data_IF_604964116590
#
_entry.id   IF_604964116590
#
_cell.length_a   1.000
_cell.length_b   1.000
_cell.length_c   1.000
_cell.angle_alpha   90.00
_cell.angle_beta   90.00
_cell.angle_gamma   90.00
#
_symmetry.space_group_name_H-M   'P 1'
#
loop_
_entity.id
_entity.type
_entity.pdbx_description
1 polymer ?
#
# COMPACT_ATOMS: atom_id res chain seq x y z
N UNK A 1 -43.03 -23.00 21.40
CA UNK A 1 -43.87 -22.93 20.33
C UNK A 1 -42.13 -22.27 19.15
N UNK A 2 -41.67 -24.09 18.46
CA UNK A 2 -40.40 -23.57 17.81
C UNK A 2 -40.94 -22.91 16.59
N UNK A 3 -39.82 -21.96 16.06
CA UNK A 3 -39.63 -21.83 14.56
C UNK A 3 -38.05 -21.72 14.41
N UNK A 4 -37.33 -22.21 13.58
CA UNK A 4 -36.18 -22.57 13.29
C UNK A 4 -36.07 -22.37 11.93
N UNK A 5 -35.24 -21.31 11.28
CA UNK A 5 -35.05 -21.47 9.36
C UNK A 5 -34.28 -21.89 9.13
N UNK A 6 -34.42 -23.31 8.54
CA UNK A 6 -32.97 -24.13 7.94
C UNK A 6 -32.76 -23.68 6.31
N UNK A 7 -31.96 -23.35 5.55
CA UNK A 7 -32.08 -22.90 4.30
C UNK A 7 -31.36 -24.08 3.80
N UNK A 8 -31.72 -24.44 2.33
CA UNK A 8 -31.22 -25.70 1.92
C UNK A 8 -29.94 -25.86 1.29
N UNK A 9 -29.38 -27.15 1.65
CA UNK A 9 -27.89 -26.63 0.93
C UNK A 9 -28.05 -27.84 -0.74
N UNK A 10 -27.46 -27.05 -1.86
CA UNK A 10 -27.95 -28.03 -2.67
C UNK A 10 -27.10 -29.73 -2.76
N UNK A 11 -27.93 -30.13 -3.17
CA UNK A 11 -27.46 -32.11 -3.12
C UNK A 11 -26.99 -32.06 -4.10
N UNK A 12 -25.51 -32.38 -4.77
CA UNK A 12 -25.39 -33.03 -6.06
C UNK A 12 -25.20 -34.11 -5.25
N UNK A 13 -26.12 -34.99 -5.88
CA UNK A 13 -26.68 -36.37 -5.82
C UNK A 13 -25.20 -36.81 -7.22
N UNK A 14 -24.09 -37.90 -6.78
CA UNK A 14 -23.18 -38.39 -7.57
C UNK A 14 -23.33 -39.79 -7.37
N UNK A 15 -24.41 -40.19 -8.91
CA UNK A 15 -24.42 -41.56 -8.61
C UNK A 15 -23.30 -42.45 -8.88
N UNK A 16 -22.35 -43.22 -8.57
CA UNK A 16 -21.53 -44.05 -9.06
C UNK A 16 -21.83 -45.25 -9.37
N UNK A 17 -22.24 -45.94 -9.85
CA UNK A 17 -22.73 -47.47 -10.82
C UNK A 17 -20.97 -48.03 -10.84
N UNK A 18 -20.92 -49.38 -9.97
CA UNK A 18 -19.61 -49.83 -9.73
C UNK A 18 -20.09 -51.21 -10.50
N UNK A 19 -19.08 -51.91 -11.79
CA UNK A 19 -19.35 -52.32 -12.50
C UNK A 19 -17.83 -52.85 -12.61
N UNK A 20 -17.12 -53.91 -11.85
CA UNK A 20 -15.90 -54.65 -12.58
C UNK A 20 -14.85 -53.91 -12.13
N UNK A 21 -14.40 -54.31 -10.97
CA UNK A 21 -13.10 -53.60 -10.89
C UNK A 21 -11.71 -53.34 -11.77
N UNK A 22 -10.85 -52.08 -12.01
CA UNK A 22 -9.83 -51.63 -11.87
C UNK A 22 -10.39 -49.83 -11.72
N UNK A 23 -9.25 -49.57 -11.49
CA UNK A 23 -9.02 -47.79 -11.49
C UNK A 23 -8.83 -47.33 -12.86
N UNK A 24 -9.71 -46.35 -13.45
CA UNK A 24 -9.06 -45.81 -14.38
C UNK A 24 -9.55 -43.95 -14.06
N UNK A 25 -8.90 -43.03 -14.65
CA UNK A 25 -8.97 -41.83 -14.48
C UNK A 25 -10.56 -41.28 -14.98
N UNK A 26 -10.93 -40.26 -14.13
CA UNK A 26 -12.24 -39.23 -14.49
C UNK A 26 -11.15 -37.93 -15.16
N UNK A 27 -11.80 -37.75 -16.81
CA UNK A 27 -10.93 -36.73 -16.90
C UNK A 27 -12.68 -35.68 -17.33
N UNK A 28 -12.27 -34.58 -17.05
CA UNK A 28 -13.58 -33.85 -17.16
C UNK A 28 -13.65 -32.88 -18.45
N UNK A 29 -14.32 -33.31 -19.48
CA UNK A 29 -14.79 -32.82 -20.27
C UNK A 29 -15.71 -31.34 -20.29
N UNK A 30 -15.12 -30.10 -20.85
CA UNK A 30 -16.29 -29.36 -21.84
C UNK A 30 -16.41 -28.07 -21.25
N UNK A 31 -15.69 -27.03 -21.18
CA UNK A 31 -15.84 -25.80 -21.70
C UNK A 31 -15.01 -25.54 -23.39
N UNK A 32 -15.96 -24.96 -24.44
CA UNK A 32 -15.39 -24.38 -25.47
C UNK A 32 -14.52 -22.66 -25.21
N UNK A 33 -13.57 -22.80 -25.91
CA UNK A 33 -12.95 -21.37 -26.36
C UNK A 33 -12.77 -21.65 -27.99
N UNK A 34 -12.54 -20.81 -28.49
CA UNK A 34 -12.50 -20.48 -30.19
C UNK A 34 -11.24 -19.49 -30.26
N UNK A 35 -10.47 -20.02 -31.31
CA UNK A 35 -9.09 -20.69 -31.64
C UNK A 35 -8.93 -19.17 -32.14
N UNK A 36 -6.85 -19.27 -31.98
CA UNK A 36 -6.29 -18.30 -32.83
C UNK A 36 -4.67 -18.90 -32.68
N UNK A 37 -3.93 -19.12 -33.64
CA UNK A 37 -2.51 -18.90 -34.01
C UNK A 37 -1.64 -19.66 -32.89
N UNK A 38 -1.24 -20.99 -33.53
CA UNK A 38 0.02 -21.91 -33.43
C UNK A 38 1.39 -21.53 -34.12
N UNK A 39 2.15 -21.46 -33.23
CA UNK A 39 3.53 -22.18 -33.69
C UNK A 39 4.22 -23.09 -32.86
N UNK A 40 4.13 -23.96 -33.39
CA UNK A 40 5.02 -25.41 -32.63
C UNK A 40 6.76 -25.24 -32.76
N UNK A 41 7.04 -25.48 -31.32
CA UNK A 41 9.09 -25.51 -31.33
C UNK A 41 8.69 -26.60 -30.34
N UNK A 42 9.70 -27.00 -30.58
CA UNK A 42 10.70 -28.86 -30.25
C UNK A 42 10.99 -28.43 -28.56
N UNK A 43 11.46 -29.07 -27.82
CA UNK A 43 12.02 -28.50 -26.60
C UNK A 43 13.36 -29.86 -26.55
N UNK A 44 14.50 -29.91 -26.98
CA UNK A 44 15.44 -30.28 -26.40
C UNK A 44 15.60 -29.81 -25.20
N UNK A 45 16.40 -31.01 -24.24
CA UNK A 45 16.86 -31.17 -22.95
C UNK A 45 18.42 -29.95 -22.93
N UNK A 46 17.82 -29.08 -22.40
CA UNK A 46 19.23 -28.20 -21.39
C UNK A 46 19.94 -28.91 -20.24
N UNK A 47 21.34 -29.21 -20.72
CA UNK A 47 22.04 -29.84 -19.83
C UNK A 47 22.37 -28.68 -18.68
N UNK A 48 22.86 -29.33 -17.19
CA UNK A 48 23.28 -28.41 -15.97
C UNK A 48 24.74 -27.63 -16.30
N UNK A 49 25.04 -26.49 -15.86
CA UNK A 49 26.39 -26.12 -15.73
C UNK A 49 26.49 -25.74 -14.13
N UNK A 50 27.68 -26.53 -13.50
CA UNK A 50 27.54 -26.31 -12.13
C UNK A 50 28.22 -25.20 -11.69
N UNK A 51 28.07 -24.63 -10.54
CA UNK A 51 28.51 -23.51 -10.25
C UNK A 51 30.15 -23.92 -9.51
N UNK A 52 30.58 -22.35 -9.53
CA UNK A 52 31.91 -22.47 -9.27
C UNK A 52 32.17 -21.80 -7.74
N UNK A 53 33.18 -22.13 -7.40
CA UNK A 53 32.93 -21.79 -5.42
C UNK A 53 33.50 -19.83 -5.99
N UNK A 54 33.07 -19.79 -5.02
CA UNK A 54 32.90 -18.20 -4.48
C UNK A 54 33.71 -18.22 -3.30
N UNK A 55 35.22 -17.42 -3.14
CA UNK A 55 36.34 -17.34 -2.75
C UNK A 55 35.82 -16.46 -1.67
N UNK A 56 35.96 -16.70 -0.15
CA UNK A 56 35.46 -16.05 0.97
C UNK A 56 36.81 -14.86 0.96
N UNK A 57 36.60 -13.58 0.91
CA UNK A 57 37.76 -12.80 1.41
C UNK A 57 37.54 -12.47 3.09
N UNK A 58 38.58 -12.68 3.93
CA UNK A 58 38.63 -12.65 5.60
C UNK A 58 38.16 -11.04 5.56
N UNK A 59 37.49 -11.30 7.07
CA UNK A 59 37.42 -9.72 7.89
C UNK A 59 38.76 -9.89 8.63
N UNK A 60 39.20 -8.72 8.72
CA UNK A 60 40.13 -8.23 10.34
C UNK A 60 39.63 -8.10 10.86
N UNK A 61 40.33 -8.68 12.01
CA UNK A 61 40.26 -8.55 13.58
C UNK A 61 39.74 -7.05 14.29
N UNK A 62 38.87 -6.30 14.77
CA UNK A 62 38.39 -5.39 15.05
C UNK A 62 38.97 -5.80 16.52
N UNK A 63 40.34 -5.12 16.93
CA UNK A 63 40.96 -4.62 18.65
C UNK A 63 39.60 -4.03 19.18
N UNK A 64 39.13 -4.76 20.41
CA UNK A 64 38.47 -4.14 21.48
C UNK A 64 39.71 -2.90 22.39
N UNK A 65 38.76 -2.27 22.50
CA UNK A 65 39.45 -1.11 23.89
C UNK A 65 38.20 -0.70 24.76
N UNK A 66 38.52 -1.03 26.17
CA UNK A 66 37.59 -1.37 27.58
C UNK A 66 37.66 -0.22 27.65
N UNK A 67 36.10 -0.57 28.79
CA UNK A 67 35.81 0.71 29.64
C UNK A 67 36.87 0.88 30.62
N UNK A 68 36.09 2.15 31.24
CA UNK A 68 36.99 2.69 32.14
C UNK A 68 36.48 4.28 32.59
N UNK A 69 36.06 4.44 34.00
CA UNK A 69 34.69 4.73 34.79
C UNK A 69 35.09 7.06 34.47
N UNK A 70 33.77 6.94 34.76
CA UNK A 70 32.97 8.50 35.24
C UNK A 70 33.74 9.47 35.97
N UNK A 71 33.08 10.83 35.78
CA UNK A 71 33.33 11.93 36.74
C UNK A 71 34.53 13.09 36.92
N UNK A 72 34.15 14.39 36.13
CA UNK A 72 34.72 15.61 36.07
C UNK A 72 34.06 16.52 35.97
N UNK A 73 33.04 17.44 36.59
CA UNK A 73 32.68 19.03 36.84
C UNK A 73 33.12 20.00 35.76
N UNK A 74 31.99 20.60 35.86
CA UNK A 74 32.41 22.20 35.07
C UNK A 74 33.38 23.09 34.83
N UNK A 75 33.52 23.64 33.85
CA UNK A 75 34.37 25.21 33.33
C UNK A 75 33.80 25.76 31.90
N UNK A 76 33.87 27.14 32.56
CA UNK A 76 33.49 27.85 31.35
C UNK A 76 33.62 28.28 29.59
N UNK A 77 32.74 28.83 29.36
CA UNK A 77 33.41 28.71 27.72
C UNK A 77 34.84 29.55 27.44
N UNK A 78 35.47 29.31 26.85
CA UNK A 78 36.45 29.73 25.48
C UNK A 78 35.89 30.75 24.56
N UNK A 79 36.32 31.60 24.28
CA UNK A 79 36.01 32.62 23.24
C UNK A 79 36.92 31.91 21.52
N UNK A 80 36.34 31.53 20.46
CA UNK A 80 36.64 30.99 19.51
C UNK A 80 36.83 32.24 18.35
N UNK A 81 37.68 33.02 17.67
CA UNK A 81 37.41 33.91 17.06
C UNK A 81 36.77 33.83 15.44
N UNK A 82 36.36 34.66 15.05
CA UNK A 82 36.55 35.66 13.75
C UNK A 82 36.06 34.77 12.22
N UNK A 83 34.82 35.30 12.03
CA UNK A 83 34.87 35.18 10.65
C UNK A 83 33.90 36.75 10.06
N UNK A 84 34.20 37.17 8.83
CA UNK A 84 33.49 38.35 9.17
C UNK A 84 32.20 38.04 8.19
N UNK A 85 31.18 39.20 8.67
CA UNK A 85 29.63 39.26 8.19
C UNK A 85 29.75 40.19 6.44
N UNK A 86 28.80 39.65 5.77
CA UNK A 86 28.79 39.81 4.38
C UNK A 86 27.84 41.22 4.89
N UNK A 87 28.35 42.34 3.80
CA UNK A 87 27.18 43.12 4.21
C UNK A 87 26.29 43.45 3.57
N UNK A 88 24.67 43.28 3.91
CA UNK A 88 23.48 43.39 3.74
C UNK A 88 23.29 44.91 3.79
N UNK A 89 22.75 45.35 2.07
CA UNK A 89 22.47 46.86 2.25
C UNK A 89 20.92 47.20 2.75
N UNK A 90 20.54 48.11 3.88
CA UNK A 90 19.34 48.52 4.52
C UNK A 90 18.49 49.28 3.25
N UNK A 91 17.06 49.12 3.19
CA UNK A 91 16.24 49.82 2.25
C UNK A 91 15.80 50.70 3.82
N UNK A 92 15.78 51.89 2.86
CA UNK A 92 15.06 53.05 4.03
C UNK A 92 14.15 53.38 3.26
N UNK A 93 12.57 53.59 4.01
CA UNK A 93 11.23 53.46 3.61
C UNK A 93 11.50 55.39 3.66
N UNK A 94 10.27 55.67 3.17
CA UNK A 94 10.15 57.26 2.79
C UNK A 94 9.76 58.02 1.59
N UNK A 95 8.30 57.66 1.47
CA UNK A 95 7.85 59.50 1.03
C UNK A 95 7.33 59.34 -0.33
N UNK A 96 5.70 59.48 -0.97
CA UNK A 96 4.82 61.05 -1.08
C UNK A 96 5.31 61.19 -2.91
N UNK A 97 4.66 60.86 -3.70
CA UNK A 97 3.92 62.25 -4.40
C UNK A 97 4.15 62.54 -5.71
N UNK A 98 3.22 63.07 -6.60
CA UNK A 98 3.11 63.73 -7.74
C UNK A 98 3.38 63.26 -9.22
N UNK A 99 2.19 63.25 -10.24
CA UNK A 99 2.19 63.72 -11.25
C UNK A 99 2.71 63.93 -12.13
N UNK A 100 2.58 63.40 -13.68
CA UNK A 100 3.48 63.95 -14.48
C UNK A 100 3.25 62.73 -15.83
N UNK A 101 2.35 63.06 -16.57
CA UNK A 101 1.84 61.86 -17.65
C UNK A 101 2.86 62.88 -18.78
N UNK A 102 3.22 61.79 -19.49
CA UNK A 102 3.77 62.66 -20.84
C UNK A 102 3.50 61.12 -22.05
N UNK A 103 2.37 60.94 -23.47
CA UNK A 103 1.60 59.65 -24.22
C UNK A 103 3.10 59.41 -24.88
N UNK A 104 3.11 58.29 -25.07
CA UNK A 104 4.07 57.42 -26.23
C UNK A 104 3.31 57.00 -27.53
N UNK A 105 3.15 58.16 -28.69
CA UNK A 105 2.38 58.17 -29.65
C UNK A 105 3.19 56.94 -30.13
N UNK A 106 2.17 56.34 -31.13
CA UNK A 106 1.75 54.76 -31.86
C UNK A 106 2.42 55.40 -33.48
N UNK A 107 3.10 54.17 -33.82
CA UNK A 107 3.33 54.22 -35.51
C UNK A 107 2.89 52.92 -35.69
N UNK A 108 1.38 53.46 -36.69
CA UNK A 108 0.93 52.06 -37.48
C UNK A 108 2.16 51.06 -38.19
N UNK A 109 1.06 49.89 -38.67
CA UNK A 109 1.94 49.29 -39.81
C UNK A 109 0.46 48.11 -39.90
N UNK A 110 0.28 48.71 -41.42
CA UNK A 110 -0.63 48.07 -42.06
C UNK A 110 -0.41 47.02 -42.63
N UNK A 111 -1.29 45.88 -42.80
CA UNK A 111 -1.49 45.30 -44.17
C UNK A 111 -0.41 43.78 -44.16
N UNK A 112 -1.02 42.90 -44.21
CA UNK A 112 -0.48 41.67 -44.57
C UNK A 112 -1.38 40.13 -44.25
N UNK A 113 -1.96 39.80 -45.08
CA UNK A 113 -3.52 38.92 -45.74
C UNK A 113 -2.18 37.78 -45.52
N UNK A 114 -2.71 36.29 -45.23
CA UNK A 114 -2.94 35.14 -45.32
C UNK A 114 -2.09 34.22 -44.86
N UNK A 115 -2.89 33.43 -43.83
CA UNK A 115 -1.95 32.61 -43.08
C UNK A 115 -2.47 31.09 -42.60
N UNK A 116 -3.07 30.52 -43.81
CA UNK A 116 -4.26 29.11 -42.70
C UNK A 116 -3.46 28.61 -42.00
N UNK A 117 -3.71 27.79 -40.85
CA UNK A 117 -3.95 26.63 -40.03
C UNK A 117 -2.61 26.68 -38.90
N UNK A 118 -3.72 27.13 -37.76
CA UNK A 118 -2.53 26.94 -36.40
C UNK A 118 -3.63 26.66 -35.52
N UNK A 119 -3.58 25.18 -35.29
CA UNK A 119 -4.31 24.95 -33.62
C UNK A 119 -3.61 24.68 -32.35
N UNK A 120 -3.33 26.29 -32.79
CA UNK A 120 -2.83 27.17 -31.01
C UNK A 120 -3.57 27.27 -30.26
N UNK A 121 -3.73 26.47 -29.31
CA UNK A 121 -4.93 26.39 -28.60
C UNK A 121 -4.69 27.86 -27.82
N UNK A 122 -6.11 28.50 -27.83
CA UNK A 122 -6.01 29.63 -26.68
C UNK A 122 -6.47 28.59 -25.62
N UNK A 123 -5.63 29.46 -24.56
CA UNK A 123 -6.29 29.19 -23.01
C UNK A 123 -7.10 30.07 -23.61
N UNK A 124 -8.26 30.25 -23.45
CA UNK A 124 -9.42 30.65 -23.26
C UNK A 124 -9.56 31.95 -22.02
N UNK A 125 -8.53 32.73 -22.14
CA UNK A 125 -8.82 33.51 -20.32
C UNK A 125 -10.02 33.78 -19.90
N UNK A 126 -11.02 32.85 -20.14
CA UNK A 126 -12.48 32.71 -20.06
C UNK A 126 -13.00 31.32 -19.52
N UNK A 127 -11.82 29.95 -19.91
CA UNK A 127 -12.51 29.35 -19.01
C UNK A 127 -12.45 29.22 -17.62
N UNK A 128 -13.63 29.15 -16.28
CA UNK A 128 -13.36 29.08 -15.32
C UNK A 128 -12.15 28.77 -14.68
N UNK A 129 -11.32 29.23 -13.85
CA UNK A 129 -10.46 28.36 -12.70
C UNK A 129 -10.81 28.05 -11.76
N UNK A 130 -11.80 26.79 -11.71
CA UNK A 130 -12.74 26.38 -10.62
C UNK A 130 -12.83 24.76 -11.08
N UNK A 131 -13.52 24.17 -10.30
CA UNK A 131 -14.51 22.96 -10.80
C UNK A 131 -15.03 22.48 -12.01
N UNK A 132 -15.77 23.34 -12.51
CA UNK A 132 -17.14 23.88 -13.50
C UNK A 132 -15.65 23.74 -14.57
N UNK A 133 -14.61 24.37 -14.76
CA UNK A 133 -13.84 24.96 -15.56
C UNK A 133 -13.10 23.15 -15.99
N UNK A 134 -12.62 23.20 -14.60
CA UNK A 134 -11.52 21.36 -14.60
C UNK A 134 -12.56 20.57 -15.41
N UNK A 135 -13.69 20.49 -14.85
CA UNK A 135 -15.13 19.25 -15.61
C UNK A 135 -14.71 19.48 -17.31
N UNK A 136 -15.05 20.66 -17.37
CA UNK A 136 -15.38 20.80 -18.61
C UNK A 136 -14.22 20.65 -19.70
N UNK A 137 -13.19 20.75 -19.14
CA UNK A 137 -11.77 20.30 -19.64
C UNK A 137 -11.43 18.68 -20.13
N UNK A 138 -11.77 18.30 -18.54
CA UNK A 138 -11.56 16.52 -18.63
C UNK A 138 -12.59 15.95 -20.03
N UNK A 139 -13.78 16.56 -19.86
CA UNK A 139 -14.82 15.98 -20.66
C UNK A 139 -14.35 16.05 -22.53
N UNK A 140 -13.77 17.89 -22.93
CA UNK A 140 -13.42 17.82 -23.58
C UNK A 140 -12.29 17.09 -24.21
N UNK A 141 -10.95 17.06 -23.19
CA UNK A 141 -9.52 16.26 -23.54
C UNK A 141 -9.28 15.27 -23.22
N UNK A 142 -9.76 14.67 -21.97
CA UNK A 142 -9.94 13.10 -21.75
C UNK A 142 -11.25 12.44 -22.04
N UNK A 143 -11.80 12.38 -22.45
CA UNK A 143 -13.22 11.38 -22.87
C UNK A 143 -12.77 10.16 -23.23
N UNK A 144 -11.41 9.79 -24.30
CA UNK A 144 -11.22 8.81 -24.70
C UNK A 144 -10.58 7.81 -22.91
N UNK A 145 -10.71 8.86 -22.16
CA UNK A 145 -9.40 8.08 -20.96
C UNK A 145 -10.37 7.51 -19.60
N UNK A 146 -11.72 8.03 -19.81
CA UNK A 146 -13.15 7.87 -18.92
C UNK A 146 -13.10 8.04 -17.83
N UNK A 147 -11.98 9.13 -17.17
CA UNK A 147 -11.65 9.74 -16.36
C UNK A 147 -12.82 9.94 -14.75
N UNK A 148 -13.89 10.24 -15.22
CA UNK A 148 -15.26 10.21 -14.81
C UNK A 148 -16.27 9.71 -15.36
N UNK A 149 -17.22 8.75 -14.92
CA UNK A 149 -18.45 8.28 -15.60
C UNK A 149 -19.45 10.03 -16.06
N UNK A 150 -19.34 11.10 -15.55
CA UNK A 150 -20.33 12.10 -15.81
C UNK A 150 -19.56 13.13 -15.02
N UNK A 151 -20.05 14.29 -15.58
CA UNK A 151 -19.69 15.77 -15.14
C UNK A 151 -20.23 15.63 -13.49
N UNK A 152 -21.22 15.28 -13.01
CA UNK A 152 -21.49 14.93 -11.42
C UNK A 152 -20.32 14.18 -10.47
N UNK A 153 -19.36 13.10 -11.26
CA UNK A 153 -18.79 12.61 -10.85
C UNK A 153 -17.18 13.52 -10.46
N UNK A 154 -17.01 14.19 -11.78
CA UNK A 154 -15.78 15.19 -11.77
C UNK A 154 -16.16 16.41 -10.61
N UNK A 155 -16.90 16.85 -10.64
CA UNK A 155 -17.27 17.95 -9.55
C UNK A 155 -17.10 17.22 -8.22
N UNK A 156 -17.59 15.85 -7.76
CA UNK A 156 -16.95 15.48 -6.58
C UNK A 156 -16.12 15.03 -6.40
N UNK A 157 -14.76 14.44 -7.47
CA UNK A 157 -13.40 14.76 -7.31
C UNK A 157 -13.01 15.85 -6.60
N UNK A 158 -13.05 16.91 -7.70
CA UNK A 158 -12.73 17.97 -7.67
C UNK A 158 -12.72 18.56 -6.62
N UNK A 159 -13.84 18.68 -5.75
CA UNK A 159 -13.96 19.63 -4.09
C UNK A 159 -12.83 18.91 -3.14
N UNK A 160 -11.65 17.99 -3.48
CA UNK A 160 -10.99 17.60 -2.68
C UNK A 160 -9.73 18.07 -3.13
N UNK A 161 -9.48 18.91 -4.15
CA UNK A 161 -8.23 19.62 -4.47
C UNK A 161 -8.17 20.69 -3.92
N UNK A 162 -6.89 20.64 -3.29
CA UNK A 162 -6.45 22.10 -3.16
C UNK A 162 -6.45 23.35 -4.21
N UNK A 163 -6.91 24.77 -3.75
CA UNK A 163 -7.14 25.52 -4.87
C UNK A 163 -6.44 26.74 -4.30
N UNK A 164 -5.08 26.32 -3.92
CA UNK A 164 -4.44 27.52 -3.91
C UNK A 164 -2.96 27.53 -4.38
N UNK A 165 -3.11 26.75 -5.91
CA UNK A 165 -1.65 27.02 -6.92
C UNK A 165 -2.41 28.45 -7.62
N UNK A 166 -0.79 28.82 -8.30
CA UNK A 166 -1.06 29.98 -9.26
C UNK A 166 -1.90 29.53 -10.43
N UNK A 167 -2.81 30.37 -11.26
CA UNK A 167 -3.14 29.81 -13.09
C UNK A 167 -1.93 29.62 -13.80
N UNK A 168 -2.17 28.67 -14.10
CA UNK A 168 -0.97 27.93 -15.13
C UNK A 168 0.23 27.28 -13.89
N UNK A 169 -0.37 27.14 -13.28
CA UNK A 169 0.99 26.35 -12.78
C UNK A 169 0.88 24.66 -13.09
N UNK A 170 2.14 24.64 -13.27
CA UNK A 170 2.34 23.30 -14.23
C UNK A 170 3.03 21.82 -13.78
N UNK A 171 3.02 22.68 -11.98
CA UNK A 171 3.09 21.44 -11.40
C UNK A 171 2.86 21.50 -9.84
N UNK A 172 2.51 20.91 -8.66
CA UNK A 172 2.20 20.75 -7.56
C UNK A 172 0.81 20.28 -7.13
N UNK A 173 0.44 19.83 -6.31
CA UNK A 173 -1.08 19.52 -5.92
C UNK A 173 -1.85 20.70 -5.87
N UNK A 174 -2.39 21.21 -6.96
CA UNK A 174 -3.65 22.07 -6.99
C UNK A 174 -4.55 22.13 -8.00
N UNK A 175 -5.47 22.18 -7.81
CA UNK A 175 -6.90 22.36 -9.08
C UNK A 175 -6.34 23.43 -10.37
N UNK A 176 -5.32 24.27 -9.79
CA UNK A 176 -4.98 25.06 -11.13
C UNK A 176 -3.72 24.39 -11.95
N UNK A 177 -3.20 23.56 -11.47
CA UNK A 177 -1.98 22.19 -12.35
C UNK A 177 -3.03 21.66 -12.89
N UNK A 178 -3.65 21.00 -12.43
CA UNK A 178 -4.65 19.83 -13.00
C UNK A 178 -5.46 20.68 -14.48
N UNK A 179 -6.19 21.31 -14.12
CA UNK A 179 -6.73 22.28 -15.20
C UNK A 179 -5.35 22.92 -16.22
N UNK A 180 -4.53 23.15 -15.77
CA UNK A 180 -3.22 23.17 -16.92
C UNK A 180 -3.44 21.94 -18.29
N UNK A 181 -2.98 20.67 -17.20
CA UNK A 181 -2.51 19.60 -17.94
C UNK A 181 -3.96 19.26 -18.53
N UNK A 182 -5.08 19.38 -17.64
CA UNK A 182 -6.18 19.15 -18.39
C UNK A 182 -6.81 19.59 -19.72
N UNK A 183 -6.33 21.02 -20.00
CA UNK A 183 -5.98 21.93 -21.18
C UNK A 183 -4.66 21.44 -22.37
N UNK A 184 -3.48 21.18 -21.67
CA UNK A 184 -2.45 20.85 -22.42
C UNK A 184 -2.90 19.31 -23.31
N UNK A 185 -4.20 18.38 -22.41
CA UNK A 185 -4.01 17.21 -23.24
C UNK A 185 -4.90 17.51 -24.64
N UNK A 186 -5.60 18.54 -24.91
CA UNK A 186 -5.97 18.98 -26.18
C UNK A 186 -5.11 18.30 -27.22
N UNK A 187 -3.89 18.44 -26.78
CA UNK A 187 -2.38 18.33 -27.43
C UNK A 187 -2.12 16.61 -27.72
N UNK A 188 -1.72 16.15 -26.42
CA UNK A 188 -1.47 14.77 -26.44
C UNK A 188 -2.01 14.24 -24.99
N UNK A 189 -3.51 13.97 -25.04
CA UNK A 189 -3.74 13.09 -24.22
C UNK A 189 -3.41 12.07 -23.44
N UNK A 190 -2.77 11.67 -23.75
CA UNK A 190 -1.84 10.07 -23.34
C UNK A 190 -1.27 10.72 -22.14
N UNK A 191 -0.25 11.88 -22.65
CA UNK A 191 0.97 12.00 -21.45
C UNK A 191 -0.14 12.99 -20.83
N UNK A 192 -0.93 13.66 -20.91
CA UNK A 192 -1.42 14.82 -19.76
C UNK A 192 -2.51 14.32 -19.29
N UNK A 193 -3.61 13.54 -19.65
CA UNK A 193 -4.35 12.96 -18.77
C UNK A 193 -4.30 12.51 -17.50
N UNK A 194 -3.44 11.73 -17.62
CA UNK A 194 -2.98 10.92 -16.11
C UNK A 194 -2.48 11.72 -14.67
N UNK A 195 -2.03 13.24 -15.71
CA UNK A 195 -1.37 14.47 -14.31
C UNK A 195 -3.24 15.46 -13.97
N UNK A 196 -3.70 15.01 -14.93
CA UNK A 196 -5.02 15.80 -14.61
C UNK A 196 -6.20 14.88 -13.53
N UNK A 197 -5.49 13.91 -13.25
CA UNK A 197 -6.66 13.02 -12.82
C UNK A 197 -6.03 13.26 -10.97
N UNK A 198 -7.19 12.72 -10.03
CA UNK A 198 -7.21 13.01 -8.89
C UNK A 198 -6.11 12.29 -7.78
N UNK A 199 -5.11 11.71 -8.49
CA UNK A 199 -4.24 11.36 -8.01
C UNK A 199 -2.94 12.13 -8.55
N UNK A 200 -2.90 12.79 -9.60
CA UNK A 200 -1.84 14.06 -10.53
C UNK A 200 -0.91 14.02 -10.95
N UNK A 201 -0.69 12.26 -11.19
CA UNK A 201 0.08 11.69 -11.69
C UNK A 201 1.55 11.86 -11.61
N UNK A 202 2.00 12.60 -10.40
CA UNK A 202 3.18 13.45 -10.23
C UNK A 202 3.62 14.60 -10.80
N UNK A 203 2.51 15.14 -11.57
CA UNK A 203 3.07 16.43 -12.24
C UNK A 203 2.29 17.73 -11.08
N UNK A 204 0.77 17.01 -10.86
CA UNK A 204 0.06 17.65 -10.08
C UNK A 204 -0.02 17.43 -8.49
N UNK A 205 0.77 16.64 -8.08
CA UNK A 205 1.53 15.96 -6.22
C UNK A 205 1.45 14.77 -6.74
N UNK A 206 2.13 14.55 -5.45
CA UNK A 206 2.51 12.88 -5.51
C UNK A 206 1.04 12.00 -5.50
N UNK A 207 1.03 10.74 -5.74
CA UNK A 207 0.07 9.62 -5.83
C UNK A 207 -0.45 9.86 -4.58
N UNK A 208 0.47 10.18 -3.86
CA UNK A 208 -0.25 9.82 -1.80
C UNK A 208 -0.57 11.32 -1.58
N UNK A 209 -0.40 12.52 -2.35
CA UNK A 209 -1.30 13.75 -1.51
C UNK A 209 -2.51 13.72 -2.29
N UNK A 210 -2.70 13.24 -3.74
CA UNK A 210 -3.96 13.47 -4.34
C UNK A 210 -4.86 11.94 -3.64
N UNK A 211 -4.26 10.88 -3.40
CA UNK A 211 -5.18 10.02 -2.91
C UNK A 211 -5.36 10.52 -1.54
N UNK A 212 -4.37 11.26 -0.68
CA UNK A 212 -5.12 11.56 0.84
C UNK A 212 -5.97 12.79 0.76
N UNK A 213 -5.73 13.28 0.12
CA UNK A 213 -7.04 14.61 -0.73
C UNK A 213 -8.18 14.28 -0.45
N UNK A 214 -8.40 12.88 -1.48
CA UNK A 214 -10.02 12.39 -2.02
C UNK A 214 -10.47 11.62 -0.48
N UNK A 215 -9.05 11.22 0.19
CA UNK A 215 -9.55 9.44 0.64
C UNK A 215 -10.27 10.31 2.28
N UNK A 216 -9.83 11.61 2.95
CA UNK A 216 -9.74 11.93 4.09
C UNK A 216 -11.02 12.94 3.74
N UNK A 217 -11.60 13.24 2.60
CA UNK A 217 -12.59 14.28 2.45
C UNK A 217 -13.89 13.00 2.25
N UNK A 218 -13.82 12.11 1.93
CA UNK A 218 -14.67 11.58 1.49
C UNK A 218 -15.36 10.27 2.05
N UNK A 219 -13.97 9.61 3.12
CA UNK A 219 -13.46 8.34 3.79
C UNK A 219 -13.26 9.24 5.21
N UNK A 220 -13.46 9.89 5.96
CA UNK A 220 -12.81 10.17 7.21
C UNK A 220 -12.26 9.63 7.92
N UNK A 221 -13.38 8.51 8.39
CA UNK A 221 -12.55 7.01 9.18
C UNK A 221 -11.81 6.07 9.16
N UNK A 222 -11.42 6.41 7.68
CA UNK A 222 -10.37 5.52 7.50
C UNK A 222 -9.26 5.88 7.25
N UNK A 223 -8.96 6.80 8.13
CA UNK A 223 -7.37 7.64 8.81
C UNK A 223 -7.52 8.72 9.86
N UNK A 224 -6.93 8.56 11.21
CA UNK A 224 -7.36 9.63 12.18
C UNK A 224 -6.82 11.24 11.82
N UNK A 225 -6.03 11.21 10.77
CA UNK A 225 -5.82 12.85 10.25
C UNK A 225 -4.83 12.13 8.55
N UNK A 226 -4.84 13.33 8.14
CA UNK A 226 -3.72 13.88 6.63
C UNK A 226 -2.52 12.58 7.22
N UNK A 227 -1.88 12.96 7.90
CA UNK A 227 -0.51 12.33 8.13
C UNK A 227 -0.40 11.16 8.28
N UNK A 228 -1.37 10.16 9.07
CA UNK A 228 -1.33 8.92 8.93
C UNK A 228 -1.59 8.76 8.18
N UNK A 229 -2.59 9.19 6.66
CA UNK A 229 -2.61 9.18 5.52
C UNK A 229 -1.59 9.00 4.89
N UNK A 230 -0.43 10.15 4.62
CA UNK A 230 0.51 9.88 4.07
C UNK A 230 1.56 8.82 4.51
N UNK A 231 0.94 8.75 5.60
CA UNK A 231 2.73 8.06 6.38
C UNK A 231 2.41 6.35 5.76
N UNK A 232 1.25 5.83 5.92
CA UNK A 232 0.26 5.18 5.20
C UNK A 232 0.48 4.74 3.74
N UNK A 233 0.50 5.78 2.99
CA UNK A 233 0.42 5.86 1.76
C UNK A 233 1.85 5.79 1.21
N UNK A 234 2.86 5.82 1.72
CA UNK A 234 3.99 5.86 1.65
C UNK A 234 4.87 4.55 1.30
N UNK A 235 4.08 3.93 2.17
CA UNK A 235 4.34 2.06 2.20
C UNK A 235 3.20 1.26 1.37
N UNK A 236 2.55 1.55 0.61
CA UNK A 236 1.72 1.16 -0.32
C UNK A 236 2.54 1.34 -1.65
N UNK A 237 2.19 0.51 -2.82
CA UNK A 237 2.29 0.17 -4.08
C UNK A 237 1.87 1.71 -5.03
N UNK A 238 2.65 3.01 -5.29
CA UNK A 238 2.47 4.38 -5.56
C UNK A 238 2.32 3.81 -7.36
N UNK A 239 3.06 2.47 -7.63
CA UNK A 239 2.65 2.32 -9.28
C UNK A 239 1.51 1.46 -9.48
N UNK A 240 0.90 2.12 -10.64
CA UNK A 240 -0.62 1.67 -11.45
C UNK A 240 -0.87 2.41 -12.67
N UNK A 241 -1.91 1.93 -12.87
CA UNK A 241 -2.31 2.28 -14.17
C UNK A 241 -3.05 3.80 -13.61
N UNK A 242 -3.19 4.52 -14.15
CA UNK A 242 -4.10 5.53 -13.49
C UNK A 242 -5.33 5.82 -13.61
N UNK A 243 -6.05 4.84 -14.59
CA UNK A 243 -7.58 4.47 -14.64
C UNK A 243 -7.76 3.17 -13.66
N UNK A 244 -6.72 2.72 -12.86
CA UNK A 244 -7.24 1.26 -12.44
C UNK A 244 -8.23 1.68 -11.38
N UNK A 245 -9.05 0.73 -11.17
CA UNK A 245 -10.50 0.40 -10.76
C UNK A 245 -10.18 -0.97 -9.83
N UNK A 246 -9.37 -1.52 -9.99
CA UNK A 246 -9.05 -3.18 -9.18
C UNK A 246 -7.03 -3.01 -9.02
N UNK A 247 -6.91 -4.16 -8.08
CA UNK A 247 -5.75 -4.72 -8.25
C UNK A 247 -5.13 -3.28 -7.28
N UNK A 248 -3.77 -3.82 -6.34
CA UNK A 248 -3.03 -3.54 -5.45
C UNK A 248 -2.29 -1.91 -5.52
N UNK A 249 -2.49 -0.87 -6.18
CA UNK A 249 -1.80 0.17 -5.84
C UNK A 249 -2.71 1.45 -5.52
N UNK A 250 -2.01 2.62 -5.58
CA UNK A 250 -2.57 3.86 -4.62
C UNK A 250 -3.73 4.49 -5.92
N UNK A 251 -3.45 4.38 -7.04
CA UNK A 251 -4.06 4.59 -8.09
C UNK A 251 -5.64 4.25 -7.84
N UNK A 252 -5.54 2.72 -7.76
CA UNK A 252 -7.19 2.21 -7.86
C UNK A 252 -7.96 2.82 -6.42
N UNK A 253 -6.91 2.95 -5.20
CA UNK A 253 -7.28 3.33 -3.98
C UNK A 253 -7.75 4.93 -4.27
N UNK A 254 -7.41 5.42 -4.93
CA UNK A 254 -7.61 7.11 -5.44
C UNK A 254 -9.10 7.18 -5.80
N UNK A 255 -9.01 5.71 -7.11
CA UNK A 255 -10.76 5.94 -7.84
C UNK A 255 -11.56 5.66 -6.92
N UNK A 256 -11.63 4.58 -5.97
CA UNK A 256 -12.60 4.11 -5.30
C UNK A 256 -12.42 5.61 -3.71
N UNK A 257 -11.48 6.13 -3.56
CA UNK A 257 -11.50 6.96 -2.50
C UNK A 257 -12.32 8.28 -2.73
N UNK A 258 -12.31 8.51 -4.08
CA UNK A 258 -12.71 9.82 -4.75
C UNK A 258 -14.38 9.56 -5.17
N UNK A 259 -15.01 10.03 -6.33
CA UNK A 259 -16.26 10.54 -6.22
C UNK A 259 -17.28 8.80 -5.94
N UNK A 260 -16.29 7.90 -6.11
CA UNK A 260 -17.54 6.70 -5.76
C UNK A 260 -17.47 6.46 -4.46
N UNK A 261 -16.78 7.02 -3.28
CA UNK A 261 -16.62 7.16 -2.07
C UNK A 261 -17.91 8.23 -1.75
N UNK A 262 -17.97 9.31 -2.60
CA UNK A 262 -18.60 10.95 -2.35
C UNK A 262 -19.87 10.22 -2.49
N UNK A 263 -20.33 9.01 -3.46
CA UNK A 263 -21.79 8.12 -4.21
C UNK A 263 -22.35 7.51 -3.11
N UNK A 264 -21.35 6.27 -2.57
CA UNK A 264 -21.70 5.51 -1.59
C UNK A 264 -20.11 5.03 -0.88
N UNK A 265 -20.22 5.72 0.02
CA UNK A 265 -18.60 5.46 1.27
C UNK A 265 -18.95 4.32 1.96
N UNK A 266 -20.39 3.59 2.03
CA UNK A 266 -20.20 2.30 2.38
C UNK A 266 -19.51 1.10 1.72
N UNK A 267 -20.13 1.05 0.52
CA UNK A 267 -19.54 0.30 -0.35
C UNK A 267 -17.67 0.57 -0.47
N UNK A 268 -17.11 1.76 -1.20
CA UNK A 268 -16.38 2.37 -1.54
C UNK A 268 -14.93 2.41 -0.76
N UNK A 269 -15.74 3.15 0.16
CA UNK A 269 -14.23 3.23 1.35
C UNK A 269 -13.41 1.86 2.00
N UNK A 270 -14.21 0.74 2.52
CA UNK A 270 -13.05 -0.49 2.35
C UNK A 270 -12.35 -0.60 1.05
N UNK A 271 -12.59 -0.17 -0.34
CA UNK A 271 -12.04 -0.27 -1.27
C UNK A 271 -10.83 0.63 -1.57
N UNK A 272 -10.73 1.90 -0.98
CA UNK A 272 -9.88 3.01 -0.74
C UNK A 272 -8.99 2.86 0.43
N UNK A 273 -9.47 2.15 1.57
CA UNK A 273 -8.99 2.31 2.69
C UNK A 273 -7.45 1.18 2.97
N UNK A 274 -6.76 1.82 3.94
CA UNK A 274 -5.13 0.51 4.03
C UNK A 274 -5.55 -1.27 3.83
N UNK A 275 -6.22 -1.71 3.35
CA UNK A 275 -6.27 -2.84 3.46
C UNK A 275 -6.93 -3.13 1.92
N UNK A 276 -7.55 -2.64 1.18
CA UNK A 276 -7.72 -2.13 -0.35
C UNK A 276 -9.38 -3.00 -0.65
N UNK A 277 -9.99 -3.71 0.61
CA UNK A 277 -11.35 -4.16 0.66
C UNK A 277 -11.47 -5.75 -0.32
N UNK A 278 -10.36 -6.24 -0.61
CA UNK A 278 -10.37 -7.55 -1.34
C UNK A 278 -10.26 -6.93 -3.04
N UNK A 279 -10.73 -5.06 -3.34
CA UNK A 279 -10.59 -4.64 -4.72
C UNK A 279 -9.38 -4.05 -5.22
N UNK A 280 -9.48 -2.98 -4.40
CA UNK A 280 -7.51 -2.66 -4.12
C UNK A 280 -6.49 -3.63 -4.05
N UNK A 281 -6.54 -4.79 -4.00
CA UNK A 281 -5.39 -5.48 -3.28
C UNK A 281 -6.44 -6.05 -2.44
N UNK A 282 -5.77 -7.54 -1.83
CA UNK A 282 -6.39 -8.52 -0.66
C UNK A 282 -5.69 -7.88 0.93
N UNK A 283 -7.07 -8.28 1.57
CA UNK A 283 -6.19 -7.94 3.21
C UNK A 283 -4.23 -8.42 2.98
N UNK A 284 -3.91 -9.49 2.59
CA UNK A 284 -2.51 -9.95 2.86
C UNK A 284 -1.91 -8.87 2.05
N UNK A 285 -2.11 -9.01 0.94
CA UNK A 285 -1.00 -8.21 0.61
C UNK A 285 -0.98 -6.65 1.10
N UNK A 286 -1.46 -6.11 0.95
CA UNK A 286 -1.66 -4.41 2.23
C UNK A 286 -0.94 -5.19 3.33
N UNK A 287 -1.17 -5.84 4.30
CA UNK A 287 -0.52 -6.47 5.77
C UNK A 287 0.89 -6.38 5.29
N UNK A 288 1.43 -7.25 3.91
CA UNK A 288 2.54 -7.59 4.08
C UNK A 288 3.56 -6.65 2.80
N UNK A 289 2.91 -5.65 2.75
CA UNK A 289 3.40 -4.10 2.29
C UNK A 289 3.86 -3.32 3.28
N UNK A 290 3.11 -3.18 4.19
CA UNK A 290 3.45 -2.62 5.61
C UNK A 290 3.51 -3.27 6.39
N UNK A 291 4.05 -4.76 6.87
CA UNK A 291 5.11 -5.26 7.79
C UNK A 291 6.09 -5.29 7.54
N UNK A 292 6.75 -5.96 5.86
CA UNK A 292 7.60 -5.71 5.40
C UNK A 292 8.89 -4.73 5.55
N UNK A 293 8.06 -3.51 5.41
CA UNK A 293 8.73 -1.98 5.50
C UNK A 293 8.95 -1.26 6.73
N UNK A 294 7.89 -2.05 7.77
CA UNK A 294 7.82 -1.15 8.63
C UNK A 294 8.29 -1.78 9.86
N UNK A 295 8.23 -3.26 9.85
CA UNK A 295 8.74 -4.07 10.87
C UNK A 295 9.14 -5.08 10.48
N UNK A 296 10.76 -5.22 9.79
CA UNK A 296 11.27 -5.78 8.73
C UNK A 296 11.51 -7.34 9.49
N UNK A 297 11.98 -7.09 11.20
CA UNK A 297 11.98 -8.67 11.57
C UNK A 297 11.26 -9.66 11.80
N UNK A 298 9.91 -9.34 11.55
CA UNK A 298 8.89 -10.29 11.62
C UNK A 298 9.17 -11.47 10.88
N UNK A 299 9.12 -11.40 9.52
CA UNK A 299 9.03 -11.81 8.24
C UNK A 299 10.86 -11.97 7.65
N UNK A 300 11.50 -10.49 7.57
CA UNK A 300 12.42 -10.55 6.83
C UNK A 300 11.85 -10.63 5.06
N UNK A 301 11.06 -11.17 4.73
CA UNK A 301 10.77 -11.05 2.95
C UNK A 301 9.22 -10.89 2.58
N UNK A 302 8.88 -10.48 1.96
CA UNK A 302 7.64 -10.31 1.33
C UNK A 302 6.75 -11.86 1.14
N UNK A 303 7.41 -12.64 0.56
CA UNK A 303 7.10 -14.14 -0.02
C UNK A 303 6.76 -14.88 1.23
N UNK A 304 7.83 -14.96 2.69
CA UNK A 304 7.40 -15.03 3.77
C UNK A 304 6.14 -14.87 4.35
N UNK A 305 6.08 -13.54 4.60
CA UNK A 305 4.83 -13.11 4.98
C UNK A 305 3.73 -13.44 4.65
N UNK A 306 3.90 -12.98 2.94
CA UNK A 306 2.44 -13.95 2.52
C UNK A 306 1.85 -15.18 2.36
N UNK A 307 3.02 -16.42 2.56
CA UNK A 307 2.74 -17.58 3.03
C UNK A 307 2.21 -17.50 4.23
N UNK A 308 2.51 -16.85 5.22
CA UNK A 308 2.31 -17.06 6.68
C UNK A 308 0.50 -16.22 6.46
N UNK A 309 0.33 -15.03 5.73
CA UNK A 309 -0.87 -14.43 6.11
C UNK A 309 -1.80 -15.68 5.32
N UNK A 310 -1.30 -16.17 4.29
CA UNK A 310 -3.00 -17.59 3.91
C UNK A 310 -3.37 -18.25 5.17
N UNK A 311 -2.61 -18.11 6.01
CA UNK A 311 -3.40 -18.96 7.34
C UNK A 311 -3.80 -17.82 8.19
N UNK A 312 -4.18 -16.72 7.86
CA UNK A 312 -4.45 -15.29 8.98
C UNK A 312 -6.10 -15.66 8.21
N UNK A 313 -7.03 -15.45 9.95
CA UNK A 313 -8.43 -14.73 8.99
C UNK A 313 -8.48 -13.59 8.66
N UNK A 314 -9.01 -13.23 7.90
CA UNK A 314 -9.51 -12.21 7.20
C UNK A 314 -10.83 -11.52 7.05
N UNK A 315 -11.36 -10.41 7.47
CA UNK A 315 -12.80 -9.59 7.63
C UNK A 315 -12.81 -8.91 7.04
N UNK A 316 -12.68 -8.35 5.96
CA UNK A 316 -12.91 -6.98 5.13
C UNK A 316 -13.05 -5.92 6.06
N UNK A 317 -13.13 -5.71 7.54
CA UNK A 317 -13.33 -4.78 7.67
C UNK A 317 -11.66 -3.83 7.97
N UNK A 318 -11.51 -3.25 6.53
CA UNK A 318 -10.60 -2.21 6.64
C UNK A 318 -9.71 -1.33 7.60
N UNK A 319 -11.32 -1.21 8.72
CA UNK A 319 -10.35 -0.12 9.87
C UNK A 319 -10.41 -0.97 11.63
N UNK A 320 -10.28 -2.55 11.19
CA UNK A 320 -9.95 -2.83 12.59
C UNK A 320 -8.87 -2.71 13.17
N UNK A 321 -8.59 -2.49 14.65
CA UNK A 321 -7.59 -1.99 15.62
C UNK A 321 -7.20 -3.28 16.49
N UNK A 322 -8.28 -4.30 16.56
CA UNK A 322 -8.51 -5.62 17.29
C UNK A 322 -9.23 -6.15 16.71
N UNK A 323 -8.78 -7.58 17.04
CA UNK A 323 -9.17 -8.65 16.85
C UNK A 323 -8.50 -9.87 15.80
N UNK A 324 -8.26 -10.77 15.67
CA UNK A 324 -7.67 -11.94 14.91
C UNK A 324 -7.95 -11.73 13.54
N UNK A 325 -7.28 -10.75 12.61
CA UNK A 325 -7.06 -10.68 11.36
C UNK A 325 -6.16 -9.62 10.62
N UNK A 326 -5.73 -10.19 9.47
CA UNK A 326 -5.01 -9.71 8.53
C UNK A 326 -5.23 -8.15 8.52
N UNK A 327 -6.31 -7.58 8.74
CA UNK A 327 -6.71 -6.19 8.61
C UNK A 327 -6.37 -5.46 9.67
N UNK A 328 -6.24 -6.20 10.80
CA UNK A 328 -6.27 -5.25 12.62
C UNK A 328 -4.00 -5.09 12.19
N UNK A 329 -3.71 -6.45 11.55
CA UNK A 329 -2.29 -6.82 11.65
C UNK A 329 -1.46 -5.43 10.17
N UNK A 330 -2.24 -5.21 9.57
CA UNK A 330 -2.15 -4.34 8.77
C UNK A 330 -2.30 -2.58 8.93
N UNK A 331 -3.20 -2.54 9.81
CA UNK A 331 -3.42 -1.05 10.81
C UNK A 331 -1.71 -0.85 12.06
N UNK A 332 -1.50 -2.14 12.32
CA UNK A 332 -0.61 -2.00 13.72
C UNK A 332 0.65 -1.93 12.64
N UNK A 333 0.64 -2.61 11.62
CA UNK A 333 2.10 -2.17 10.81
C UNK A 333 2.45 -0.83 9.55
N UNK A 334 1.28 -0.19 9.86
CA UNK A 334 1.25 1.07 9.01
C UNK A 334 2.03 2.36 9.84
N UNK A 335 1.19 3.47 9.61
CA UNK A 335 1.51 4.15 10.60
C UNK A 335 1.96 4.26 12.28
N UNK A 336 1.02 3.54 12.76
CA UNK A 336 1.02 3.19 14.06
C UNK A 336 2.97 2.31 14.12
N UNK A 337 3.04 1.29 13.45
CA UNK A 337 4.59 0.67 13.81
C UNK A 337 5.58 1.65 13.07
N UNK A 338 5.47 3.02 11.92
CA UNK A 338 6.31 3.99 12.08
C UNK A 338 6.30 5.05 12.94
N UNK A 339 5.02 4.93 13.72
CA UNK A 339 5.29 6.04 15.04
C UNK A 339 5.94 5.36 16.30
N UNK A 340 5.60 4.02 16.67
CA UNK A 340 6.42 3.42 17.75
C UNK A 340 6.30 1.77 16.92
N UNK A 341 7.19 1.70 16.98
CA UNK A 341 7.38 0.48 16.11
C UNK A 341 7.86 -0.45 17.43
N UNK A 342 8.39 -0.64 18.82
CA UNK A 342 8.37 -1.38 19.42
C UNK A 342 7.09 -2.33 20.11
N UNK A 343 5.79 -0.90 20.22
CA UNK A 343 4.81 -1.14 20.90
C UNK A 343 3.77 -2.03 19.81
N UNK A 344 4.02 -1.63 18.43
CA UNK A 344 3.26 -1.58 17.40
C UNK A 344 3.67 -3.33 16.55
N UNK A 345 5.08 -3.40 16.58
CA UNK A 345 5.20 -4.68 15.70
C UNK A 345 4.84 -6.17 16.02
N UNK A 346 4.83 -6.07 17.64
CA UNK A 346 4.36 -7.56 18.39
C UNK A 346 2.35 -7.46 17.99
N UNK A 347 1.77 -5.77 18.12
CA UNK A 347 0.48 -6.66 17.31
C UNK A 347 0.42 -6.81 15.35
N UNK A 348 1.74 -6.61 14.66
CA UNK A 348 1.64 -6.74 13.44
C UNK A 348 2.12 -8.28 13.53
N UNK A 349 2.67 -8.78 13.93
CA UNK A 349 3.71 -10.12 14.08
C UNK A 349 2.68 -11.43 14.04
N UNK A 350 3.37 -12.37 13.78
CA UNK A 350 2.11 -13.79 13.66
C UNK A 350 1.18 -13.69 15.10
N UNK A 351 1.28 -14.06 16.09
CA UNK A 351 0.98 -14.14 17.73
C UNK A 351 0.18 -12.95 17.77
N UNK A 352 0.14 -11.76 16.94
CA UNK A 352 -0.62 -10.74 17.14
C UNK A 352 -0.83 -10.49 18.55
N UNK A 353 0.11 -10.60 19.95
CA UNK A 353 0.20 -10.38 20.89
C UNK A 353 -0.95 -9.62 21.86
N UNK A 354 -1.87 -10.05 21.51
CA UNK A 354 -3.18 -9.98 22.49
C UNK A 354 -3.84 -8.43 21.63
N UNK A 355 -3.53 -7.67 21.21
CA UNK A 355 -4.30 -6.87 20.12
C UNK A 355 -5.16 -7.69 18.92
N UNK A 356 -4.49 -8.02 17.85
CA UNK A 356 -4.49 -8.52 16.65
C UNK A 356 -4.88 -10.21 16.81
N UNK A 357 -5.60 -10.30 18.13
CA UNK A 357 -5.51 -11.84 18.43
C UNK A 357 -4.90 -12.55 19.59
N UNK A 358 -5.34 -12.88 20.19
CA UNK A 358 -4.14 -13.80 21.10
C UNK A 358 -3.25 -14.42 20.90
N UNK A 359 -2.16 -14.93 21.52
CA UNK A 359 -0.73 -15.54 20.91
C UNK A 359 -1.32 -16.97 20.57
N UNK A 360 -1.82 -17.35 21.00
CA UNK A 360 -2.41 -18.70 20.62
C UNK A 360 -3.77 -18.68 19.43
N UNK A 361 -4.60 -17.56 19.03
CA UNK A 361 -5.38 -17.13 17.92
C UNK A 361 -4.06 -17.69 16.67
N UNK A 362 -2.86 -16.51 17.06
CA UNK A 362 -2.26 -17.05 15.63
C UNK A 362 -1.14 -17.59 15.52
N UNK A 363 -0.88 -18.01 16.67
CA UNK A 363 0.01 -19.40 17.07
C UNK A 363 -0.96 -20.96 16.05
N UNK A 364 -2.54 -20.86 16.60
CA UNK A 364 -3.12 -22.19 16.21
C UNK A 364 -3.89 -22.09 14.73
N UNK A 365 -3.36 -20.65 14.19
CA UNK A 365 -4.07 -20.66 12.58
C UNK A 365 -2.92 -21.14 11.89
N UNK A 366 -1.91 -20.90 12.10
CA UNK A 366 -0.64 -21.41 11.35
C UNK A 366 -0.11 -22.88 11.73
N UNK A 367 -0.59 -23.33 13.20
CA UNK A 367 -0.62 -25.04 12.95
C UNK A 367 -1.66 -25.44 12.77
N UNK A 368 -2.57 -25.28 12.54
CA UNK A 368 -3.71 -25.66 11.61
C UNK A 368 -4.03 -25.90 10.27
N UNK A 369 -3.25 -24.98 9.99
CA UNK A 369 -3.03 -24.66 8.03
C UNK A 369 -1.56 -25.53 7.77
N UNK A 370 -0.58 -25.59 8.30
CA UNK A 370 0.89 -26.01 8.12
C UNK A 370 1.30 -27.15 8.76
N UNK A 371 0.70 -27.47 9.93
CA UNK A 371 0.77 -28.81 10.59
C UNK A 371 -0.40 -29.76 11.56
N UNK A 372 -0.81 -29.96 10.16
CA UNK A 372 -2.38 -30.50 10.30
C UNK A 372 -2.41 -31.73 11.09
N UNK A 373 -1.18 -32.86 11.40
CA UNK A 373 -0.79 -33.75 11.94
C UNK A 373 -0.33 -33.65 13.46
N UNK A 374 -0.35 -32.51 13.64
CA UNK A 374 0.06 -32.45 15.27
C UNK A 374 -1.03 -32.08 16.25
N UNK A 375 -2.16 -31.26 15.71
CA UNK A 375 -3.51 -31.35 16.36
C UNK A 375 -4.82 -31.42 15.83
N UNK A 376 -5.54 -32.53 16.28
CA UNK A 376 -6.87 -33.16 15.94
C UNK A 376 -7.84 -31.63 15.29
N UNK A 377 -7.76 -31.08 16.31
CA UNK A 377 -8.62 -29.96 16.64
C UNK A 377 -8.04 -28.47 16.70
N UNK A 378 -8.79 -27.48 16.35
CA UNK A 378 -8.47 -26.26 17.05
C UNK A 378 -8.58 -26.03 18.50
N UNK A 379 -9.19 -26.84 18.74
CA UNK A 379 -9.82 -26.39 20.29
C UNK A 379 -8.62 -27.01 21.54
N UNK A 380 -7.85 -28.29 20.41
CA UNK A 380 -7.08 -28.82 21.12
C UNK A 380 -5.39 -27.79 21.09
N UNK A 381 -5.42 -27.44 19.71
CA UNK A 381 -4.32 -26.39 19.80
C UNK A 381 -4.48 -25.31 20.77
N UNK A 382 -5.16 -24.88 20.67
CA UNK A 382 -5.98 -23.84 21.95
C UNK A 382 -5.68 -24.21 23.24
N UNK A 383 -5.57 -25.51 23.50
CA UNK A 383 -5.67 -26.11 24.90
C UNK A 383 -4.14 -25.88 25.13
N UNK A 384 -3.47 -26.71 24.45
CA UNK A 384 -2.08 -26.97 24.74
C UNK A 384 -1.26 -25.34 24.20
N UNK A 385 -1.90 -24.43 23.80
CA UNK A 385 -1.21 -23.11 24.15
C UNK A 385 -1.46 -22.11 24.83
N UNK A 386 -2.45 -22.74 25.66
CA UNK A 386 -2.28 -21.72 26.97
C UNK A 386 -1.50 -22.01 27.96
N UNK A 387 -0.38 -23.34 28.08
CA UNK A 387 0.32 -23.69 29.01
C UNK A 387 1.52 -23.56 28.42
N UNK A 388 1.98 -23.42 27.23
CA UNK A 388 3.09 -22.52 26.72
C UNK A 388 3.44 -21.11 27.50
N UNK A 389 4.73 -20.80 27.22
CA UNK A 389 5.29 -19.47 27.13
C UNK A 389 4.77 -18.52 26.36
N UNK A 390 3.57 -17.08 27.44
CA UNK A 390 3.40 -16.42 26.66
C UNK A 390 3.93 -15.01 26.24
N UNK A 391 5.13 -15.24 27.03
CA UNK A 391 6.20 -14.22 27.06
C UNK A 391 7.22 -14.76 25.93
N UNK A 392 7.85 -13.38 25.34
CA UNK A 392 8.94 -13.50 24.53
C UNK A 392 8.78 -12.39 23.04
N UNK A 393 10.46 -12.35 22.70
CA UNK A 393 10.29 -11.31 21.89
C UNK A 393 9.11 -12.55 20.55
N UNK A 394 8.53 -11.04 19.72
CA UNK A 394 7.60 -11.69 18.70
C UNK A 394 8.40 -11.49 17.74
N UNK A 395 9.00 -11.42 17.40
CA UNK A 395 10.29 -12.14 16.54
C UNK A 395 11.32 -13.63 16.71
N UNK A 396 10.72 -14.21 17.69
CA UNK A 396 11.78 -15.17 18.58
C UNK A 396 11.99 -16.34 17.40
N UNK A 397 13.10 -16.72 17.56
CA UNK A 397 13.13 -17.99 16.29
C UNK A 397 13.83 -19.54 16.75
N UNK A 398 13.87 -19.39 18.49
CA UNK A 398 14.48 -19.97 18.94
C UNK A 398 14.20 -19.40 21.01
N UNK A 399 13.92 -20.96 21.60
CA UNK A 399 13.77 -20.43 23.49
C UNK A 399 12.16 -20.60 23.41
N UNK A 400 11.86 -20.79 24.90
CA UNK A 400 10.60 -21.38 25.45
C UNK A 400 8.99 -20.53 24.80
N UNK A 401 9.01 -20.40 23.84
CA UNK A 401 7.97 -19.09 24.03
C UNK A 401 6.49 -19.76 22.79
N UNK A 402 5.87 -19.04 22.74
CA UNK A 402 4.58 -19.77 21.73
C UNK A 402 5.14 -18.64 20.06
N UNK A 403 5.85 -17.43 20.64
CA UNK A 403 6.17 -16.77 19.34
C UNK A 403 7.20 -17.17 18.76
N UNK A 404 8.37 -17.99 19.08
CA UNK A 404 9.20 -19.19 18.58
C UNK A 404 8.73 -20.54 17.91
N UNK A 405 7.38 -20.69 18.41
CA UNK A 405 6.83 -22.13 17.72
C UNK A 405 5.47 -21.86 16.52
N UNK A 406 5.08 -20.23 17.05
CA UNK A 406 4.02 -19.66 15.79
C UNK A 406 5.07 -19.44 14.11
N UNK A 407 6.17 -19.12 14.83
CA UNK A 407 7.70 -18.97 13.20
C UNK A 407 7.76 -20.14 12.84
N UNK A 408 7.90 -21.05 13.76
CA UNK A 408 8.46 -22.22 13.03
C UNK A 408 6.53 -22.95 12.51
N UNK A 409 5.76 -23.04 12.89
CA UNK A 409 4.61 -23.36 12.69
C UNK A 409 3.96 -22.23 11.08
N UNK A 410 4.69 -21.58 10.70
CA UNK A 410 4.06 -20.64 9.58
C UNK A 410 5.31 -20.65 8.55
N UNK A 411 5.77 -19.99 7.71
CA UNK A 411 6.34 -19.92 6.25
C UNK A 411 7.06 -21.05 6.66
N UNK A 412 8.20 -21.32 7.62
CA UNK A 412 8.66 -22.18 7.70
C UNK A 412 8.54 -23.69 7.33
N UNK A 413 7.39 -23.47 7.93
CA UNK A 413 6.78 -25.28 8.02
C UNK A 413 5.74 -25.38 6.86
N UNK A 414 5.24 -24.19 5.82
CA UNK A 414 4.31 -24.54 4.57
C UNK A 414 5.42 -24.84 3.67
N UNK A 415 6.80 -24.21 4.01
CA UNK A 415 8.49 -25.01 2.68
C UNK A 415 8.49 -26.61 3.08
N UNK A 416 9.08 -26.45 4.67
CA UNK A 416 9.14 -28.09 5.09
C UNK A 416 8.61 -28.06 6.31
N UNK A 417 7.73 -28.76 6.63
CA UNK A 417 6.41 -29.33 7.68
C UNK A 417 7.42 -29.96 8.26
N UNK A 418 7.99 -31.08 7.69
CA UNK A 418 8.55 -32.42 8.20
C UNK A 418 9.69 -31.71 9.58
N UNK A 419 10.33 -30.67 8.91
CA UNK A 419 11.59 -29.89 9.53
C UNK A 419 11.32 -29.50 10.67
N UNK A 420 9.82 -28.50 10.45
CA UNK A 420 9.63 -26.93 11.22
C UNK A 420 8.41 -27.34 12.08
N UNK A 421 7.72 -28.63 11.55
CA UNK A 421 6.48 -28.77 12.90
C UNK A 421 6.87 -29.33 14.22
N UNK A 422 7.67 -30.54 13.98
CA UNK A 422 8.38 -30.61 15.25
C UNK A 422 9.11 -29.62 16.54
N UNK A 423 9.33 -28.39 15.43
CA UNK A 423 9.59 -27.19 16.49
C UNK A 423 8.61 -26.37 17.31
N UNK A 424 7.70 -26.29 16.21
CA UNK A 424 6.53 -25.50 16.56
C UNK A 424 5.27 -26.42 17.81
N UNK A 425 5.27 -27.75 17.82
CA UNK A 425 4.89 -28.61 18.48
C UNK A 425 5.54 -28.51 20.13
N UNK A 426 4.74 -28.71 20.59
CA UNK A 426 4.37 -28.64 22.62
C UNK A 426 6.07 -29.06 23.14
N UNK A 427 6.68 -29.99 22.58
CA UNK A 427 7.72 -30.24 22.94
C UNK A 427 8.92 -29.58 22.72
N UNK A 428 8.68 -28.65 21.53
CA UNK A 428 9.99 -27.36 21.00
C UNK A 428 10.84 -27.93 20.30
N UNK A 429 10.92 -29.27 20.27
CA UNK A 429 12.44 -30.40 19.66
C UNK A 429 14.01 -29.53 20.03
N UNK A 430 13.46 -28.66 21.06
CA UNK A 430 15.18 -28.34 21.17
C UNK A 430 15.43 -26.87 20.94
N UNK A 431 14.60 -26.58 20.01
CA UNK A 431 15.10 -25.10 19.17
C UNK A 431 13.82 -24.42 19.70
N UNK A 432 12.59 -24.37 20.33
CA UNK A 432 11.09 -23.30 21.10
C UNK A 432 11.27 -24.13 22.39
N UNK A 433 12.31 -24.45 23.21
CA UNK A 433 12.50 -25.38 24.52
C UNK A 433 13.81 -24.85 25.33
N UNK A 434 13.16 -24.77 26.63
CA UNK A 434 14.38 -24.35 27.34
C UNK A 434 15.47 -25.48 27.27
N UNK A 435 17.09 -24.51 26.72
CA UNK A 435 18.11 -24.98 26.81
C UNK A 435 18.91 -25.13 28.41
N UNK A 436 17.74 -26.00 29.31
CA UNK A 436 18.73 -26.70 30.28
C UNK A 436 19.19 -28.04 30.45
#
# INVERSE_FOLDING_TARGET
>A
MLDGFIRPRAFFSLVCVCLGGSLMACEEDGLKASPDSGIGGEIAPMAGSGGGPVAGSGGAPMAGSGGGPVAGSGGAPVAGSGGAPVAGSGGEAGGTGGTGGVPVAGTGGTGGTGGTGGTGGMIPNELPNDCAGYCQLIAGNCAANSLFPNEASCLQACEAFPTDGQVGAVSGNSLQCRIYHANVAATNAALHCPHAQPHGGGACGSPCEGYCDQITLHCPQSYPNRLACEQTCASMNQVGASDAISGNSVQCRTYHGSFPSAQDGAMHCPHAGLTGGGVCGSACEAYCDQVTRNCPTVYGEVVNCLSACEAMPTTLNSTAQAGNSAECRAYHASFPAQADMANHCPHAAITGAGVCGSNCDGYCDQMMANCPMTYATLQECQGTCEVLDQGGAFDAKAGDSVQCRAYHASFPANGDGMLHCPHAGIDGAGVCADNN
#
